data_IF_157003428278
#
_entry.id   IF_157003428278
#
_cell.length_a   1.000
_cell.length_b   1.000
_cell.length_c   1.000
_cell.angle_alpha   90.00
_cell.angle_beta   90.00
_cell.angle_gamma   90.00
#
_symmetry.space_group_name_H-M   'P 1'
#
loop_
_entity.id
_entity.type
_entity.pdbx_description
1 polymer ?
#
# COMPACT_ATOMS: atom_id res chain seq x y z
N UNK A 1 7.31 -19.24 -0.81
CA UNK A 1 7.56 -18.45 -0.49
C UNK A 1 8.87 -18.68 -1.02
N UNK A 2 10.27 -17.13 -1.06
CA UNK A 2 11.15 -17.64 -1.99
C UNK A 2 12.23 -16.82 -0.76
N UNK A 3 11.33 -15.63 0.37
CA UNK A 3 12.16 -15.10 1.45
C UNK A 3 12.13 -15.94 3.01
N UNK A 4 12.69 -16.43 3.40
CA UNK A 4 12.91 -17.00 4.69
C UNK A 4 12.93 -15.89 6.52
N UNK A 5 13.37 -14.91 5.58
CA UNK A 5 12.77 -13.56 6.46
C UNK A 5 11.23 -12.53 5.71
N UNK A 6 10.28 -12.88 4.94
CA UNK A 6 9.86 -12.64 4.99
C UNK A 6 9.02 -12.51 6.23
N UNK A 7 7.92 -11.44 6.40
CA UNK A 7 6.85 -11.39 7.85
C UNK A 7 5.53 -11.92 7.55
N UNK A 8 5.49 -11.45 6.34
CA UNK A 8 3.78 -11.87 5.13
C UNK A 8 3.74 -12.65 4.32
N UNK A 9 2.75 -13.65 3.98
CA UNK A 9 2.81 -13.96 2.74
C UNK A 9 2.62 -13.15 1.66
N UNK A 10 3.05 -13.34 0.58
CA UNK A 10 3.40 -12.04 -0.64
C UNK A 10 2.09 -12.67 -2.06
N UNK A 11 2.76 -14.09 -1.98
CA UNK A 11 2.48 -14.10 -3.71
C UNK A 11 0.78 -14.65 -3.63
N UNK A 12 0.55 -15.46 -2.74
CA UNK A 12 -1.01 -15.39 -2.92
C UNK A 12 -1.68 -14.84 -2.65
N UNK A 13 -1.58 -13.80 -1.18
CA UNK A 13 -1.84 -12.36 -1.16
C UNK A 13 -2.06 -11.90 -2.30
N UNK A 14 -1.10 -11.48 -2.87
CA UNK A 14 -0.80 -10.20 -4.58
C UNK A 14 -2.10 -10.65 -5.33
N UNK A 15 -2.44 -12.61 -5.85
CA UNK A 15 -2.75 -12.83 -6.65
C UNK A 15 -4.26 -12.33 -6.09
N UNK A 16 -4.42 -13.10 -4.92
CA UNK A 16 -6.03 -12.83 -4.24
C UNK A 16 -6.41 -11.19 -4.19
N UNK A 17 -5.35 -10.59 -4.12
CA UNK A 17 -5.59 -8.95 -4.43
C UNK A 17 -6.32 -8.37 -5.64
N UNK A 18 -5.80 -9.11 -6.59
CA UNK A 18 -6.04 -9.14 -7.99
C UNK A 18 -7.35 -9.09 -8.15
N UNK A 19 -7.59 -10.55 -7.77
CA UNK A 19 -9.03 -11.05 -8.59
C UNK A 19 -9.71 -10.16 -7.48
N UNK A 20 -10.15 -9.74 -6.09
CA UNK A 20 -11.03 -8.86 -5.51
C UNK A 20 -10.87 -7.44 -5.93
N UNK A 21 -10.09 -7.11 -6.37
CA UNK A 21 -9.68 -6.20 -6.97
C UNK A 21 -10.63 -5.93 -8.37
N UNK A 22 -10.28 -6.73 -9.62
CA UNK A 22 -11.52 -6.89 -10.50
C UNK A 22 -12.36 -6.87 -10.53
N UNK A 23 -13.10 -7.55 -9.39
CA UNK A 23 -14.53 -7.64 -9.29
C UNK A 23 -15.00 -6.17 -8.70
N UNK A 24 -14.04 -5.44 -7.35
CA UNK A 24 -14.44 -4.00 -6.92
C UNK A 24 -14.57 -3.30 -7.61
N UNK A 25 -13.51 -2.86 -8.53
CA UNK A 25 -13.26 -1.60 -8.80
C UNK A 25 -13.10 -1.80 -10.49
N UNK A 26 -14.13 -2.85 -10.79
CA UNK A 26 -14.08 -2.94 -12.45
C UNK A 26 -14.01 -2.01 -13.38
N UNK A 27 -14.43 -0.74 -13.09
CA UNK A 27 -14.71 0.51 -14.11
C UNK A 27 -13.01 1.17 -13.77
N UNK A 28 -12.23 0.89 -13.37
CA UNK A 28 -10.86 1.14 -12.93
C UNK A 28 -10.50 1.37 -14.47
N UNK A 29 -10.18 2.43 -15.11
CA UNK A 29 -9.81 3.00 -16.73
C UNK A 29 -8.21 3.26 -16.68
N UNK A 30 -7.45 3.54 -15.89
CA UNK A 30 -6.12 3.60 -15.72
C UNK A 30 -5.13 1.94 -15.75
N UNK A 31 -3.54 1.86 -15.71
CA UNK A 31 -2.93 1.00 -15.53
C UNK A 31 -2.82 1.01 -14.47
N UNK A 32 -2.94 -0.25 -12.89
CA UNK A 32 -2.45 0.32 -11.77
C UNK A 32 -1.69 -0.27 -11.22
N UNK A 33 -0.64 0.03 -10.53
CA UNK A 33 0.66 -0.89 -10.23
C UNK A 33 0.63 -1.18 -8.91
N UNK A 34 0.80 -2.22 -8.31
CA UNK A 34 0.77 -2.88 -7.33
C UNK A 34 1.73 -3.44 -6.68
N UNK A 35 2.76 -3.15 -6.15
CA UNK A 35 3.62 -3.70 -5.54
C UNK A 35 3.58 -4.48 -4.36
N UNK A 36 3.98 -5.72 -3.50
CA UNK A 36 4.00 -6.06 -2.33
C UNK A 36 4.68 -6.60 -1.94
N UNK A 37 5.32 -6.33 -0.47
CA UNK A 37 6.40 -6.71 -0.11
C UNK A 37 6.39 -7.50 1.21
N UNK A 38 6.77 -8.39 1.66
CA UNK A 38 6.89 -9.21 3.22
C UNK A 38 7.39 -8.73 4.25
N UNK A 39 8.20 -7.85 4.28
CA UNK A 39 8.80 -6.82 5.38
C UNK A 39 9.22 -5.72 4.94
N UNK A 40 9.67 -5.13 5.77
CA UNK A 40 10.17 -3.77 5.51
C UNK A 40 11.88 -3.35 4.77
N UNK A 41 12.55 -4.36 4.95
CA UNK A 41 13.53 -4.36 3.55
C UNK A 41 12.69 -4.20 2.13
N UNK A 42 12.03 -4.39 2.22
CA UNK A 42 11.03 -3.78 0.62
C UNK A 42 11.88 -4.40 -0.63
N UNK A 43 12.25 -5.63 -0.39
CA UNK A 43 12.44 -6.35 -1.86
C UNK A 43 11.47 -6.23 -3.31
N UNK A 44 10.07 -5.79 -2.93
CA UNK A 44 9.04 -6.28 -3.55
C UNK A 44 9.04 -4.89 -4.07
N UNK A 45 9.86 -3.72 -3.59
CA UNK A 45 9.94 -2.59 -4.13
C UNK A 45 8.65 -1.77 -4.05
N UNK A 46 7.82 -1.89 -2.73
CA UNK A 46 6.63 -1.10 -2.78
C UNK A 46 6.55 0.29 -3.14
N UNK A 47 7.76 1.04 -2.88
CA UNK A 47 8.09 2.21 -2.75
C UNK A 47 7.87 2.57 -4.20
N UNK A 48 7.83 2.00 -5.63
CA UNK A 48 7.98 2.73 -6.57
C UNK A 48 7.07 2.34 -7.26
N UNK A 49 5.58 1.85 -6.54
CA UNK A 49 4.32 1.71 -7.13
C UNK A 49 3.18 2.98 -6.98
N UNK A 50 2.27 2.55 -7.70
CA UNK A 50 1.04 3.36 -7.03
C UNK A 50 0.67 3.73 -6.50
N UNK A 51 0.45 2.15 -5.53
CA UNK A 51 -0.19 1.27 -4.59
C UNK A 51 1.33 0.29 -3.84
N UNK A 52 1.99 0.75 -2.96
CA UNK A 52 2.58 0.04 -2.59
C UNK A 52 2.31 -0.94 -0.95
N UNK A 53 2.03 -2.13 -0.94
CA UNK A 53 1.93 -2.99 0.26
C UNK A 53 3.34 -3.50 0.94
N UNK A 54 3.87 -3.18 2.09
CA UNK A 54 4.44 -3.82 3.17
C UNK A 54 3.89 -4.54 4.21
N UNK A 55 4.48 -5.71 4.10
CA UNK A 55 3.82 -6.68 5.12
C UNK A 55 4.34 -6.57 6.56
N UNK A 56 3.27 -6.70 7.78
CA UNK A 56 3.68 -6.56 9.18
C UNK A 56 2.85 -8.01 9.99
N UNK A 57 3.31 -8.49 10.87
CA UNK A 57 2.42 -8.92 11.72
C UNK A 57 1.65 -8.02 13.05
N UNK A 58 0.61 -8.14 12.68
CA UNK A 58 -0.46 -7.23 14.34
C UNK A 58 -1.03 -8.21 14.63
N UNK A 59 -1.68 -7.86 15.91
CA UNK A 59 -2.57 -8.69 16.82
C UNK A 59 -3.60 -7.86 16.07
N UNK A 60 -4.93 -8.81 15.99
CA UNK A 60 -5.70 -8.63 15.65
C UNK A 60 -6.89 -9.43 16.26
N UNK A 61 -8.14 -8.92 16.66
CA UNK A 61 -9.05 -9.98 17.54
C UNK A 61 -8.16 -11.40 18.25
N UNK A 62 -7.36 -10.47 18.78
CA UNK A 62 -6.63 -12.01 20.09
C UNK A 62 -5.50 -12.92 18.87
N UNK A 63 -5.46 -12.81 17.48
CA UNK A 63 -4.75 -13.33 16.59
C UNK A 63 -3.86 -12.58 16.73
N UNK A 64 -2.54 -13.22 16.07
CA UNK A 64 -1.28 -12.56 15.22
C UNK A 64 -1.64 -13.19 13.50
N UNK A 65 -1.77 -11.84 12.86
CA UNK A 65 -2.62 -11.71 11.58
C UNK A 65 -1.45 -11.13 10.84
N UNK A 66 -1.32 -11.14 9.33
CA UNK A 66 -0.65 -10.77 8.19
C UNK A 66 -1.80 -9.45 8.26
N UNK A 67 -0.89 -8.47 8.05
CA UNK A 67 -0.91 -6.96 8.05
C UNK A 67 -0.28 -6.28 6.91
N UNK A 68 -0.77 -5.33 6.37
CA UNK A 68 -0.18 -3.74 5.38
C UNK A 68 0.35 -3.11 5.43
N UNK A 69 1.07 -2.26 5.46
CA UNK A 69 1.37 -1.01 5.20
C UNK A 69 1.12 -0.01 3.83
N UNK A 70 0.30 1.09 3.62
CA UNK A 70 0.67 1.44 2.43
C UNK A 70 0.93 2.48 2.10
N UNK A 71 1.94 2.26 1.25
CA UNK A 71 2.68 3.46 0.68
C UNK A 71 1.97 3.75 -0.82
N UNK A 72 1.60 5.53 -0.91
CA UNK A 72 1.70 5.69 -2.23
C UNK A 72 1.86 6.56 -3.22
N UNK A 73 1.79 6.41 -4.31
CA UNK A 73 1.80 7.79 -4.69
C UNK A 73 3.62 7.51 -5.81
N UNK A 74 4.09 6.15 -5.72
CA UNK A 74 5.70 5.98 -6.26
C UNK A 74 5.78 5.82 -8.10
N UNK A 75 6.84 5.91 -8.69
CA UNK A 75 6.35 5.76 -10.17
C UNK A 75 8.07 5.21 -10.34
N UNK A 76 7.83 5.19 -11.77
CA UNK A 76 9.44 4.91 -12.38
C UNK A 76 9.21 6.30 -13.67
N UNK A 77 10.49 6.04 -14.15
CA UNK A 77 10.78 6.80 -15.59
C UNK A 77 11.04 8.43 -15.32
N UNK A 78 10.02 8.90 -16.42
CA UNK A 78 10.34 10.53 -16.52
C UNK A 78 9.96 10.88 -15.49
N UNK A 79 9.13 10.66 -14.70
CA UNK A 79 8.27 11.45 -13.04
C UNK A 79 8.37 10.45 -12.10
N UNK A 80 9.80 9.70 -11.97
CA UNK A 80 10.17 9.10 -10.92
C UNK A 80 10.08 9.91 -9.63
N UNK A 81 9.60 8.10 -8.63
CA UNK A 81 9.75 9.27 -6.91
C UNK A 81 9.07 8.06 -6.28
N UNK A 82 9.42 8.36 -5.07
CA UNK A 82 9.35 7.43 -4.09
C UNK A 82 7.49 7.34 -3.50
N UNK A 83 6.75 6.76 -3.52
CA UNK A 83 5.97 6.45 -2.87
C UNK A 83 6.25 7.02 -0.97
N UNK A 84 5.10 7.84 -0.66
CA UNK A 84 4.56 8.01 0.79
C UNK A 84 3.71 6.94 1.57
N UNK A 85 4.78 6.84 2.57
CA UNK A 85 3.82 6.02 3.84
C UNK A 85 3.10 7.09 4.25
N UNK A 86 1.42 6.79 4.19
CA UNK A 86 0.74 7.66 4.75
C UNK A 86 0.34 7.35 6.30
N UNK A 87 0.67 6.41 6.67
CA UNK A 87 0.50 6.11 8.66
C UNK A 87 -0.83 5.23 8.28
N UNK A 88 -0.93 4.35 7.20
CA UNK A 88 -2.06 3.45 7.47
C UNK A 88 -1.89 2.10 7.12
N UNK A 89 -2.29 0.99 7.93
CA UNK A 89 -2.08 -0.48 7.98
C UNK A 89 -3.19 -1.33 8.58
N UNK A 90 -3.70 -2.24 8.02
CA UNK A 90 -4.88 -2.84 8.20
C UNK A 90 -4.01 -4.35 8.10
N UNK A 91 -4.96 -5.63 8.45
CA UNK A 91 -5.04 -7.02 8.34
C UNK A 91 -5.11 -6.99 6.63
N UNK A 92 -4.69 -8.10 6.44
CA UNK A 92 -4.43 -8.32 5.28
C UNK A 92 -5.65 -8.60 4.26
N UNK A 93 -6.94 -9.34 4.91
CA UNK A 93 -8.03 -9.71 4.36
C UNK A 93 -8.82 -8.38 4.19
N UNK A 94 -8.47 -6.92 5.13
CA UNK A 94 -9.61 -5.86 4.65
C UNK A 94 -8.61 -5.04 3.25
N UNK A 95 -7.33 -5.29 3.09
CA UNK A 95 -6.55 -4.55 2.02
C UNK A 95 -7.54 -3.92 1.19
N UNK A 96 -8.45 -5.03 -0.09
CA UNK A 96 -9.47 -4.63 -0.74
C UNK A 96 -10.06 -4.03 -0.50
N UNK A 97 -10.99 -3.42 0.87
CA UNK A 97 -11.78 -2.54 0.83
C UNK A 97 -11.32 -1.33 1.47
N UNK A 98 -9.89 -1.40 1.64
CA UNK A 98 -9.22 -0.17 1.70
C UNK A 98 -9.11 0.57 0.38
N UNK A 99 -8.50 -0.62 -0.08
CA UNK A 99 -8.41 0.25 -1.41
C UNK A 99 -9.00 0.70 -2.62
N UNK A 100 -10.52 -0.33 -2.36
CA UNK A 100 -11.69 0.17 -3.09
C UNK A 100 -12.29 1.66 -2.47
N UNK A 101 -11.95 1.69 -1.06
CA UNK A 101 -12.60 3.19 -0.86
C UNK A 101 -11.53 4.24 -1.41
N UNK A 102 -10.36 4.21 -1.55
CA UNK A 102 -9.56 5.09 -1.78
C UNK A 102 -9.52 4.93 -3.59
N UNK A 103 -9.86 4.38 -4.34
CA UNK A 103 -9.92 4.30 -5.64
C UNK A 103 -11.16 4.49 -5.77
N UNK A 104 -12.23 4.11 -5.65
CA UNK A 104 -13.75 4.89 -5.68
C UNK A 104 -13.75 6.43 -5.59
N UNK A 105 -13.11 6.60 -3.90
CA UNK A 105 -12.85 8.33 -4.21
C UNK A 105 -12.26 8.88 -5.16
N UNK A 106 -10.82 8.28 -5.36
CA UNK A 106 -10.13 8.94 -6.49
C UNK A 106 -11.16 9.12 -7.94
N UNK A 107 -12.02 7.73 -8.31
CA UNK A 107 -13.10 8.45 -9.49
C UNK A 107 -13.97 9.30 -9.19
N UNK A 108 -14.67 9.74 -7.94
CA UNK A 108 -15.53 10.23 -7.70
C UNK A 108 -14.63 12.02 -7.76
N UNK A 109 -13.67 12.27 -6.99
CA UNK A 109 -13.12 13.56 -7.30
C UNK A 109 -11.85 13.99 -7.81
N UNK A 110 -11.75 12.81 -8.71
CA UNK A 110 -10.38 13.43 -9.83
C UNK A 110 -10.81 14.64 -10.91
N UNK A 111 -10.28 15.54 -11.19
CA UNK A 111 -10.07 16.21 -12.25
C UNK A 111 -10.37 15.81 -13.75
N UNK A 112 -10.70 16.22 -14.62
CA UNK A 112 -10.67 16.09 -16.01
C UNK A 112 -9.49 15.16 -16.24
N UNK A 113 -9.10 14.31 -16.94
CA UNK A 113 -7.33 14.15 -17.33
C UNK A 113 -6.58 13.39 -16.09
N UNK A 114 -6.92 13.85 -14.51
CA UNK A 114 -6.20 13.79 -13.80
C UNK A 114 -5.69 12.13 -13.49
N UNK A 115 -4.73 11.68 -13.26
CA UNK A 115 -4.28 10.47 -13.08
C UNK A 115 -3.71 10.07 -11.57
N UNK A 116 -3.99 9.11 -10.97
CA UNK A 116 -4.03 8.10 -10.13
C UNK A 116 -3.25 9.45 -9.08
N UNK A 117 -1.62 9.19 -9.67
CA UNK A 117 -0.35 10.13 -9.23
C UNK A 117 -0.39 11.23 -8.61
N UNK A 118 -1.17 12.12 -9.64
CA UNK A 118 -1.92 13.81 -9.89
C UNK A 118 -2.24 14.00 -8.58
N UNK A 119 -3.33 12.83 -8.47
CA UNK A 119 -4.23 12.80 -7.46
C UNK A 119 -3.86 12.70 -5.95
N UNK A 120 -2.93 11.73 -5.86
CA UNK A 120 -2.44 11.30 -4.69
C UNK A 120 -1.26 12.32 -4.18
N UNK A 121 0.01 13.28 -5.40
CA UNK A 121 0.32 14.34 -5.22
C UNK A 121 -0.28 15.92 -4.55
N UNK A 122 -1.38 15.81 -4.83
CA UNK A 122 -2.26 16.96 -4.69
C UNK A 122 -2.84 16.40 -3.07
N UNK A 123 -3.21 15.59 -2.55
CA UNK A 123 -3.68 15.23 -0.79
C UNK A 123 -2.58 14.80 -0.26
N UNK A 124 -3.26 14.91 1.28
CA UNK A 124 -1.97 15.45 2.19
C UNK A 124 -2.38 13.83 2.55
N UNK A 125 -1.07 13.53 3.71
CA UNK A 125 -1.10 11.91 3.86
C UNK A 125 -2.21 11.61 4.53
N UNK A 126 -2.69 12.55 5.47
CA UNK A 126 -3.98 12.70 6.61
C UNK A 126 -4.97 12.55 5.85
N UNK A 127 -5.11 13.51 4.23
CA UNK A 127 -6.62 13.34 3.84
C UNK A 127 -6.60 11.14 3.39
N UNK A 128 -5.51 11.30 2.79
CA UNK A 128 -5.15 9.61 1.62
C UNK A 128 -5.73 8.86 2.89
N UNK A 129 -5.06 8.91 4.35
CA UNK A 129 -5.38 7.75 5.32
C UNK A 129 -6.76 7.82 5.45
N UNK A 130 -7.35 9.10 4.97
CA UNK A 130 -9.28 8.95 5.72
C UNK A 130 -9.90 8.34 4.57
N UNK A 131 -9.19 8.41 3.38
CA UNK A 131 -9.74 8.22 2.44
C UNK A 131 -9.59 6.32 2.26
N UNK A 132 -8.57 6.13 2.81
CA UNK A 132 -8.38 4.39 2.86
C UNK A 132 -9.37 3.76 3.96
N UNK A 133 -8.93 4.37 4.93
CA UNK A 133 -9.80 4.19 6.37
C UNK A 133 -11.64 4.73 6.44
N UNK A 134 -12.03 5.38 5.38
CA UNK A 134 -13.09 5.72 5.46
C UNK A 134 -13.60 6.67 6.53
N UNK A 135 -12.69 7.19 7.90
CA UNK A 135 -12.89 7.33 8.87
C UNK A 135 -11.46 8.51 8.80
N UNK A 136 -11.60 9.55 10.01
CA UNK A 136 -10.21 10.53 10.29
C UNK A 136 -9.43 9.48 10.99
N UNK A 137 -8.37 8.67 11.12
CA UNK A 137 -7.40 7.69 12.16
C UNK A 137 -6.56 8.43 12.19
N UNK A 138 -5.68 8.13 13.38
CA UNK A 138 -4.23 8.29 14.39
C UNK A 138 -3.42 7.98 13.04
N UNK A 139 -1.86 8.22 12.84
CA UNK A 139 -1.60 8.08 11.78
C UNK A 139 -0.23 6.73 12.26
N UNK A 140 0.15 5.25 11.89
CA UNK A 140 0.42 4.06 12.47
C UNK A 140 2.38 4.64 11.75
N UNK A 141 2.91 4.26 12.90
CA UNK A 141 4.45 4.45 11.97
C UNK A 141 5.21 2.89 11.54
N UNK A 142 5.76 3.22 10.68
CA UNK A 142 5.84 2.27 9.57
C UNK A 142 7.20 1.61 10.62
N UNK A 143 7.34 0.52 10.48
CA UNK A 143 8.51 -0.50 10.99
C UNK A 143 10.17 0.45 10.27
N UNK A 144 11.11 0.39 10.72
CA UNK A 144 12.13 0.24 10.15
C UNK A 144 12.44 -0.75 9.67
N UNK A 145 13.44 -0.98 8.51
CA UNK A 145 13.98 -1.71 7.74
C UNK A 145 15.04 -2.82 9.12
N UNK A 146 14.92 -4.17 9.19
CA UNK A 146 15.30 -3.96 10.07
C UNK A 146 17.38 -4.44 9.55
N UNK A 147 17.50 -3.16 10.32
CA UNK A 147 19.10 -2.44 9.92
C UNK A 147 20.29 -3.53 10.30
N UNK A 148 21.02 -3.84 9.41
CA UNK A 148 22.58 -4.18 9.89
C UNK A 148 23.03 -3.53 10.59
N UNK A 149 23.22 -3.59 11.41
CA UNK A 149 24.25 -2.46 11.95
C UNK A 149 25.28 -2.12 11.62
N UNK A 150 26.02 -0.82 10.99
CA UNK A 150 26.86 -0.71 10.45
C UNK A 150 27.83 -1.84 10.60
N UNK A 151 28.86 -2.54 9.70
CA UNK A 151 29.42 -3.05 9.76
C UNK A 151 30.67 -1.63 10.30
N UNK A 152 31.06 -2.35 11.95
CA UNK A 152 32.44 -1.67 12.50
C UNK A 152 33.43 -1.20 11.29
N UNK A 153 33.47 -0.35 10.75
CA UNK A 153 34.45 0.49 9.87
C UNK A 153 36.06 0.56 11.22
#
# INVERSE_FOLDING_TARGET
EFCKLAISETKGFARWLVDEMEERVPNFDQQLRINVTGCPNNCGQAWIADIGLEGKKIKHEGQMVDAYYFCLGGALGKHAGFARAVGYRVPATEVPVAMERLLGTYLKQRSPEENLRQYFARHSDEELRGQLAGAIVAPVERDKPSGRPPADM
#
